data_IF_253755566428
#
_entry.id   IF_253755566428
#
_cell.length_a   1.000
_cell.length_b   1.000
_cell.length_c   1.000
_cell.angle_alpha   90.00
_cell.angle_beta   90.00
_cell.angle_gamma   90.00
#
_symmetry.space_group_name_H-M   'P 1'
#
loop_
_entity.id
_entity.type
_entity.pdbx_description
1 polymer ?
#
# COMPACT_ATOMS: atom_id res chain seq x y z
N UNK A 1 -18.68 9.74 -10.93
CA UNK A 1 -17.61 9.92 -10.22
C UNK A 1 -17.58 9.41 -9.32
N UNK A 2 -16.60 8.10 -9.09
CA UNK A 2 -16.39 7.41 -8.04
C UNK A 2 -15.37 7.89 -7.25
N UNK A 3 -14.93 8.31 -5.81
CA UNK A 3 -13.78 8.39 -5.54
C UNK A 3 -13.59 7.45 -4.25
N UNK A 4 -12.39 6.68 -4.28
CA UNK A 4 -11.56 6.05 -3.70
C UNK A 4 -10.24 6.59 -3.08
N UNK A 5 -10.01 5.77 -2.00
CA UNK A 5 -8.78 5.66 -1.14
C UNK A 5 -7.82 4.34 -1.72
N UNK A 6 -6.89 4.61 -1.79
CA UNK A 6 -6.24 3.38 -1.65
C UNK A 6 -4.65 3.75 -0.91
N UNK A 7 -4.12 2.80 -0.15
CA UNK A 7 -3.25 2.75 0.55
C UNK A 7 -2.54 1.64 1.15
N UNK A 8 -1.15 1.07 1.04
CA UNK A 8 -0.16 0.10 1.43
C UNK A 8 0.07 0.46 2.86
N UNK A 9 0.26 -0.96 3.32
CA UNK A 9 1.14 -0.79 4.76
C UNK A 9 2.51 -1.97 5.02
N UNK A 10 3.53 -1.83 5.46
CA UNK A 10 4.50 -3.25 5.82
C UNK A 10 4.98 -3.26 7.18
N UNK A 11 4.91 -4.34 8.09
CA UNK A 11 5.25 -4.24 8.98
C UNK A 11 6.98 -4.64 8.84
N UNK A 12 7.61 -3.73 8.69
CA UNK A 12 9.09 -3.70 8.38
C UNK A 12 9.15 -3.81 6.67
N UNK A 13 10.37 -3.08 6.29
CA UNK A 13 10.06 -3.24 4.80
C UNK A 13 11.81 -3.31 3.81
N UNK A 14 11.86 -4.70 3.88
CA UNK A 14 10.61 -5.45 3.36
C UNK A 14 10.20 -6.19 5.02
N UNK A 15 8.97 -6.64 4.91
CA UNK A 15 8.08 -7.14 5.96
C UNK A 15 7.21 -7.76 5.41
N UNK A 16 5.97 -8.31 6.42
CA UNK A 16 4.61 -8.57 6.20
C UNK A 16 3.96 -7.32 5.68
N UNK A 17 3.55 -7.57 4.68
CA UNK A 17 2.73 -6.72 3.97
C UNK A 17 1.75 -6.50 3.61
N UNK A 18 0.72 -5.68 3.42
CA UNK A 18 -0.77 -5.54 2.93
C UNK A 18 -0.63 -4.12 1.81
N UNK A 19 -2.20 -4.64 1.32
CA UNK A 19 -2.49 -3.48 0.66
C UNK A 19 -4.47 -3.32 0.71
N UNK A 20 -4.63 -2.57 0.47
CA UNK A 20 -6.24 -1.94 0.31
C UNK A 20 -6.52 -0.93 -0.17
N UNK A 21 -8.27 -0.91 -1.04
CA UNK A 21 -8.32 -0.26 -1.46
C UNK A 21 -9.70 0.33 -0.90
N UNK A 22 -10.24 1.21 -0.80
CA UNK A 22 -11.62 1.75 -0.26
C UNK A 22 -12.64 2.89 -1.01
N UNK A 23 -13.86 2.38 -0.82
CA UNK A 23 -15.03 3.54 -1.43
C UNK A 23 -15.82 3.59 -0.20
N UNK A 24 -16.60 3.07 0.20
CA UNK A 24 -17.71 2.56 1.70
C UNK A 24 -16.95 0.97 2.30
N UNK A 25 -17.95 0.78 3.32
CA UNK A 25 -17.41 -0.31 4.52
C UNK A 25 -18.49 -1.71 3.29
N UNK A 26 -19.30 -1.46 2.07
CA UNK A 26 -19.78 -2.15 1.16
C UNK A 26 -18.72 -2.97 0.00
N UNK A 27 -17.74 -1.76 -0.25
CA UNK A 27 -17.12 -1.54 -1.34
C UNK A 27 -15.61 -1.22 -0.83
N UNK A 28 -15.18 -2.79 -0.99
CA UNK A 28 -13.55 -2.81 -0.65
C UNK A 28 -12.88 -3.84 -0.66
N UNK A 29 -11.30 -3.58 -0.93
CA UNK A 29 -10.89 -4.75 -1.71
C UNK A 29 -9.55 -4.87 -0.59
N UNK A 30 -8.75 -5.83 -0.21
CA UNK A 30 -7.62 -5.86 0.62
C UNK A 30 -6.65 -7.11 -0.38
N UNK A 31 -5.53 -7.11 0.47
CA UNK A 31 -4.63 -8.08 0.09
C UNK A 31 -3.07 -8.10 0.78
N UNK A 32 -2.59 -8.91 0.41
CA UNK A 32 -0.66 -8.81 1.24
C UNK A 32 -0.06 -9.76 0.79
N UNK A 33 1.19 -9.76 1.12
CA UNK A 33 2.23 -10.88 1.05
C UNK A 33 3.10 -11.43 2.69
N UNK A 34 3.54 -12.15 2.59
CA UNK A 34 4.33 -12.45 3.75
C UNK A 34 5.61 -11.59 4.00
N UNK A 35 5.84 -11.35 2.79
CA UNK A 35 7.40 -10.31 2.12
C UNK A 35 7.40 -9.19 0.98
N UNK A 36 6.90 -8.42 1.48
CA UNK A 36 6.85 -7.33 0.49
C UNK A 36 7.28 -5.51 1.00
N UNK A 37 7.68 -4.78 0.34
CA UNK A 37 7.86 -3.38 0.85
C UNK A 37 6.70 -2.67 0.62
N UNK A 38 6.32 -1.44 1.06
CA UNK A 38 5.39 -0.31 1.27
C UNK A 38 5.10 0.08 -0.03
N UNK A 39 6.03 0.53 -0.50
CA UNK A 39 5.88 0.71 -2.14
C UNK A 39 4.77 0.26 -3.09
N UNK A 40 5.22 -1.30 -2.67
CA UNK A 40 4.92 -2.53 -3.16
C UNK A 40 3.09 -2.32 -3.32
N UNK A 41 2.93 -2.52 -2.13
CA UNK A 41 1.39 -2.52 -1.09
C UNK A 41 0.47 -1.51 -1.79
N UNK A 42 1.06 -0.03 -1.87
CA UNK A 42 0.41 1.33 -2.10
C UNK A 42 -0.18 1.38 -3.62
N UNK A 43 1.41 0.71 -4.67
CA UNK A 43 0.85 0.60 -6.03
C UNK A 43 0.10 -0.73 -6.48
N UNK A 44 -0.19 -1.77 -5.10
CA UNK A 44 -1.05 -2.24 -5.99
C UNK A 44 -2.31 -2.59 -5.14
N UNK A 45 -2.58 -1.95 -4.16
CA UNK A 45 -3.75 -1.19 -3.99
C UNK A 45 -4.67 -0.35 -5.01
N UNK A 46 -3.83 0.30 -5.79
CA UNK A 46 -4.10 1.12 -7.03
C UNK A 46 -4.32 0.40 -8.04
N UNK A 47 -3.46 -0.38 -8.44
CA UNK A 47 -3.83 -1.35 -9.19
C UNK A 47 -5.28 -2.61 -9.34
N UNK A 48 -5.67 -2.81 -7.84
CA UNK A 48 -6.59 -3.60 -7.45
C UNK A 48 -7.65 -3.31 -7.42
N UNK A 49 -7.56 -1.36 -7.02
CA UNK A 49 -8.93 -1.03 -7.41
C UNK A 49 -9.23 -0.46 -8.66
N UNK A 50 -8.16 -0.36 -9.84
CA UNK A 50 -8.63 -0.46 -11.33
C UNK A 50 -9.19 -1.51 -11.40
N UNK A 51 -8.83 -2.26 -11.09
CA UNK A 51 -9.60 -3.61 -11.73
C UNK A 51 -10.66 -4.01 -11.51
N UNK A 52 -11.17 -3.61 -9.88
CA UNK A 52 -12.35 -3.95 -8.95
C UNK A 52 -13.49 -2.96 -10.08
N UNK A 53 -12.92 -2.12 -10.33
CA UNK A 53 -13.77 -1.17 -10.97
C UNK A 53 -13.56 -1.12 -12.84
N UNK A 54 -13.08 -2.08 -13.23
CA UNK A 54 -12.85 -1.77 -14.55
C UNK A 54 -13.91 -1.95 -15.58
N UNK A 55 -14.95 -2.72 -15.01
CA UNK A 55 -16.47 -2.74 -15.79
C UNK A 55 -17.32 -1.34 -15.58
N UNK A 56 -16.61 -0.41 -15.05
CA UNK A 56 -17.13 0.96 -14.50
C UNK A 56 -16.54 2.10 -15.72
N UNK A 57 -17.26 2.79 -16.65
CA UNK A 57 -17.25 3.69 -17.06
C UNK A 57 -16.81 5.19 -16.31
N UNK A 58 -17.43 5.46 -14.85
CA UNK A 58 -17.09 6.40 -14.31
C UNK A 58 -15.51 7.06 -14.25
N UNK A 59 -15.47 8.34 -13.86
CA UNK A 59 -14.24 8.92 -13.76
C UNK A 59 -13.84 8.71 -12.04
N UNK A 60 -12.49 8.10 -11.65
CA UNK A 60 -12.44 7.56 -10.88
C UNK A 60 -11.76 8.80 -9.64
N UNK A 61 -11.73 9.35 -8.58
CA UNK A 61 -11.36 10.01 -8.05
C UNK A 61 -10.43 9.21 -6.75
N UNK A 62 -8.58 8.99 -7.09
CA UNK A 62 -7.94 8.11 -6.16
C UNK A 62 -7.16 8.81 -5.08
N UNK A 63 -7.72 8.65 -3.94
CA UNK A 63 -7.42 9.49 -2.81
C UNK A 63 -5.95 8.25 -2.54
N UNK A 64 -4.64 9.38 -2.31
CA UNK A 64 -3.43 8.30 -1.80
C UNK A 64 -2.41 9.75 -0.96
N UNK A 65 -1.61 8.78 -0.03
CA UNK A 65 -0.70 9.73 0.65
C UNK A 65 0.26 9.20 0.04
N UNK A 66 0.23 8.38 -0.39
CA UNK A 66 2.13 7.97 -1.37
C UNK A 66 2.28 8.92 -2.82
N UNK A 67 3.01 10.24 -2.18
CA UNK A 67 3.76 10.68 -3.12
C UNK A 67 4.77 9.61 -4.60
N UNK A 68 5.13 8.49 -4.02
CA UNK A 68 5.89 7.34 -5.20
C UNK A 68 5.00 7.33 -5.78
N UNK A 69 3.58 6.64 -5.52
CA UNK A 69 2.71 6.04 -6.78
C UNK A 69 2.00 7.21 -7.43
N UNK A 70 1.86 8.51 -7.04
CA UNK A 70 1.50 9.31 -7.52
C UNK A 70 2.59 9.66 -8.89
N UNK A 71 3.66 9.59 -8.84
CA UNK A 71 4.48 10.44 -9.06
C UNK A 71 5.23 9.40 -10.00
N UNK A 72 5.00 7.85 -10.07
CA UNK A 72 5.18 6.79 -10.36
C UNK A 72 3.97 6.98 -11.76
N UNK A 73 2.79 6.66 -11.60
CA UNK A 73 1.52 7.14 -12.76
C UNK A 73 1.66 8.60 -13.34
N UNK A 74 1.56 9.96 -12.69
CA UNK A 74 2.08 10.64 -13.13
C UNK A 74 2.93 11.61 -14.12
N UNK A 75 4.14 11.03 -13.76
CA UNK A 75 5.22 11.95 -14.00
C UNK A 75 6.50 11.16 -14.61
N UNK A 76 6.82 10.01 -13.78
CA UNK A 76 7.78 8.98 -14.60
C UNK A 76 7.38 7.86 -15.25
N UNK A 77 6.20 7.18 -15.53
CA UNK A 77 5.89 5.95 -16.35
C UNK A 77 6.10 6.44 -17.79
N UNK A 78 5.51 7.77 -18.07
CA UNK A 78 5.66 8.18 -19.51
C UNK A 78 6.87 8.07 -20.07
N UNK A 79 7.86 8.67 -19.24
CA UNK A 79 9.35 8.71 -19.84
C UNK A 79 10.10 7.31 -19.63
N UNK A 80 9.61 6.60 -18.41
CA UNK A 80 9.79 4.70 -18.54
C UNK A 80 9.72 3.82 -19.69
N UNK A 81 8.19 4.13 -20.01
CA UNK A 81 7.99 3.63 -21.54
C UNK A 81 8.31 3.61 -22.55
N UNK A 82 8.86 4.77 -23.14
CA UNK A 82 9.58 5.25 -24.01
C UNK A 82 11.36 5.04 -24.07
N UNK A 83 11.89 4.64 -22.84
CA UNK A 83 13.20 4.09 -22.82
C UNK A 83 12.93 2.77 -22.12
N UNK A 84 12.15 1.93 -22.83
CA UNK A 84 11.97 0.80 -22.43
C UNK A 84 11.78 -0.13 -21.10
N UNK A 85 11.35 1.17 -19.50
CA UNK A 85 11.54 0.62 -18.60
C UNK A 85 12.31 0.58 -17.77
N UNK A 86 13.64 1.48 -17.88
CA UNK A 86 14.60 1.59 -17.80
C UNK A 86 14.81 3.30 -16.92
N UNK A 87 15.29 3.30 -16.25
CA UNK A 87 16.19 4.78 -15.52
C UNK A 87 16.95 5.30 -16.63
N UNK A 88 17.66 6.14 -16.15
CA UNK A 88 18.37 7.38 -16.82
C UNK A 88 19.50 6.77 -16.50
N UNK A 89 20.04 6.17 -15.60
CA UNK A 89 21.28 5.45 -15.53
C UNK A 89 21.67 4.02 -16.01
N UNK A 90 20.39 3.34 -16.65
CA UNK A 90 20.14 2.76 -17.00
C UNK A 90 19.96 1.19 -16.77
N UNK A 91 19.77 1.40 -15.13
CA UNK A 91 19.36 0.09 -14.61
C UNK A 91 17.63 0.13 -14.62
N UNK A 92 17.38 -1.01 -14.47
CA UNK A 92 15.71 -1.60 -14.34
C UNK A 92 14.46 -0.48 -13.32
N UNK A 93 13.79 0.08 -14.13
CA UNK A 93 12.75 0.78 -12.93
C UNK A 93 12.46 -0.52 -11.69
N UNK A 94 12.21 0.01 -10.25
CA UNK A 94 12.54 -0.87 -9.69
C UNK A 94 10.75 -1.32 -9.29
N UNK A 95 10.31 -2.07 -9.08
CA UNK A 95 8.54 -2.49 -9.21
C UNK A 95 8.37 -2.32 -10.73
N UNK A 96 9.08 -2.51 -11.76
CA UNK A 96 8.40 -2.04 -12.57
C UNK A 96 7.84 -3.64 -13.21
N UNK A 97 7.45 -4.61 -12.85
CA UNK A 97 6.08 -5.50 -13.45
C UNK A 97 5.05 -5.35 -12.76
N UNK A 98 5.04 -4.63 -11.66
CA UNK A 98 3.39 -4.02 -11.05
C UNK A 98 3.24 -2.78 -11.66
N UNK A 99 4.02 -1.92 -12.54
CA UNK A 99 4.05 -0.73 -13.18
C UNK A 99 3.27 -0.84 -14.37
N UNK A 100 3.90 -1.97 -14.98
CA UNK A 100 3.53 -2.23 -16.32
C UNK A 100 2.00 -2.63 -16.51
N UNK A 101 1.49 -3.76 -14.94
CA UNK A 101 -0.18 -4.27 -14.92
C UNK A 101 -0.44 -2.97 -14.69
N UNK A 102 -0.06 -1.94 -14.09
CA UNK A 102 -0.91 -1.20 -13.65
C UNK A 102 -1.00 0.19 -15.43
N UNK A 103 0.03 0.42 -15.21
CA UNK A 103 -0.20 0.92 -17.04
C UNK A 103 -1.24 0.23 -18.04
N UNK A 104 -1.63 -1.32 -17.84
CA UNK A 104 -2.50 -1.72 -18.93
C UNK A 104 -3.45 -1.59 -18.31
N UNK A 105 -3.92 -1.74 -16.82
CA UNK A 105 -5.34 -1.21 -15.87
C UNK A 105 -5.43 0.38 -16.34
N UNK A 106 -4.66 1.54 -16.52
CA UNK A 106 -5.03 2.54 -16.64
C UNK A 106 -5.68 2.89 -17.82
N UNK A 107 -4.61 2.27 -18.71
CA UNK A 107 -5.35 2.30 -20.35
C UNK A 107 -6.78 2.67 -20.72
N UNK A 108 -7.02 3.48 -21.20
CA UNK A 108 -8.43 4.28 -21.76
C UNK A 108 -9.45 4.50 -20.59
N UNK A 109 -8.51 5.09 -19.39
CA UNK A 109 -9.49 5.12 -18.08
C UNK A 109 -9.85 6.51 -17.82
N UNK A 110 -11.01 7.08 -17.51
CA UNK A 110 -10.62 8.59 -16.87
C UNK A 110 -10.59 8.30 -15.41
N UNK A 111 -9.59 9.33 -14.86
CA UNK A 111 -8.62 9.00 -13.70
C UNK A 111 -8.70 10.56 -13.29
N UNK A 112 -8.49 10.85 -11.80
CA UNK A 112 -7.37 11.97 -10.97
C UNK A 112 -6.83 11.30 -9.81
N UNK A 113 -5.94 11.99 -9.53
CA UNK A 113 -4.99 11.43 -8.10
C UNK A 113 -5.06 12.84 -7.21
N UNK A 114 -5.57 12.72 -6.02
CA UNK A 114 -5.24 13.95 -4.87
C UNK A 114 -4.75 13.08 -3.84
N UNK A 115 -3.05 13.99 -3.41
CA UNK A 115 -2.44 13.99 -2.87
C UNK A 115 -3.45 13.94 -1.26
N UNK A 116 -3.26 13.25 -0.62
CA UNK A 116 -3.91 13.33 0.99
C UNK A 116 -2.91 13.45 1.92
N UNK A 117 -2.61 14.51 3.29
CA UNK A 117 -1.58 13.83 3.98
C UNK A 117 -1.64 13.14 5.11
N UNK A 118 -1.02 11.82 4.77
CA UNK A 118 -1.27 10.73 5.81
C UNK A 118 -1.33 11.24 7.45
N UNK A 119 -1.80 10.35 8.28
CA UNK A 119 -2.02 10.15 9.65
C UNK A 119 -3.35 10.35 10.42
N UNK A 120 -4.44 11.54 9.96
CA UNK A 120 -5.30 11.80 10.68
C UNK A 120 -6.22 13.33 9.96
N UNK A 121 -7.72 12.80 9.48
CA UNK A 121 -8.69 13.92 8.63
C UNK A 121 -8.84 13.37 7.10
N UNK A 122 -8.99 12.46 6.97
CA UNK A 122 -9.29 11.99 5.80
C UNK A 122 -9.38 10.40 5.83
N UNK A 123 -10.90 10.21 6.55
CA UNK A 123 -11.51 9.28 7.22
C UNK A 123 -11.68 8.21 5.40
N UNK A 124 -11.29 8.29 4.60
CA UNK A 124 -11.63 7.27 3.54
C UNK A 124 -9.85 6.82 3.25
N UNK A 125 -9.30 7.33 3.57
CA UNK A 125 -7.69 6.84 3.71
C UNK A 125 -7.31 6.37 4.67
N UNK A 126 -7.57 6.64 5.85
CA UNK A 126 -7.54 6.11 7.14
C UNK A 126 -8.42 5.05 7.53
N UNK A 127 -9.76 4.03 6.34
CA UNK A 127 -10.12 3.24 6.24
C UNK A 127 -9.28 2.44 5.79
N UNK A 128 -8.56 2.59 4.59
CA UNK A 128 -7.54 2.00 3.64
C UNK A 128 -6.90 1.52 4.12
N UNK A 129 -5.46 2.79 4.89
CA UNK A 129 -4.58 2.38 5.83
C UNK A 129 -5.05 1.04 7.40
N UNK A 130 -6.16 1.31 7.84
CA UNK A 130 -6.26 0.31 8.84
C UNK A 130 -6.17 -0.84 8.20
N UNK A 131 -7.27 -1.15 7.05
CA UNK A 131 -7.45 -2.77 6.31
C UNK A 131 -6.31 -2.94 5.52
N UNK A 132 -5.21 -2.36 4.92
CA UNK A 132 -4.15 -2.76 4.53
C UNK A 132 -2.96 -3.02 6.17
N UNK A 133 -3.05 -2.61 6.82
CA UNK A 133 -2.56 -3.11 8.52
C UNK A 133 -2.94 -4.12 8.65
N UNK A 134 -4.41 -3.99 8.72
CA UNK A 134 -4.61 -5.59 9.62
C UNK A 134 -4.28 -6.64 8.37
N UNK A 135 -4.15 -6.41 7.18
CA UNK A 135 -3.62 -7.45 5.99
C UNK A 135 -2.33 -7.96 7.03
N UNK A 136 -1.67 -7.05 6.52
CA UNK A 136 0.10 -6.98 7.12
C UNK A 136 0.27 -7.73 8.24
N UNK A 137 -0.42 -7.70 9.59
CA UNK A 137 -0.62 -8.03 10.66
C UNK A 137 -1.07 -9.20 11.09
N UNK A 138 -2.09 -10.10 9.80
CA UNK A 138 -2.21 -11.27 9.29
C UNK A 138 -1.20 -11.97 9.10
N UNK A 139 -0.91 -11.84 8.48
CA UNK A 139 0.71 -12.66 7.47
C UNK A 139 2.06 -12.55 8.28
N UNK A 140 1.80 -11.34 9.65
CA UNK A 140 2.85 -11.50 10.46
C UNK A 140 2.27 -12.26 11.65
N UNK A 141 1.25 -12.85 11.86
CA UNK A 141 0.17 -13.83 12.96
C UNK A 141 0.63 -15.25 12.51
N UNK A 142 0.25 -15.39 10.70
CA UNK A 142 -0.39 -16.70 9.94
C UNK A 142 -1.80 -16.91 10.28
N UNK A 143 -2.48 -15.54 10.56
CA UNK A 143 -4.08 -15.39 10.62
C UNK A 143 -4.94 -15.43 9.61
N UNK A 144 -5.89 -15.08 9.87
CA UNK A 144 -6.95 -15.05 8.47
C UNK A 144 -6.83 -13.54 7.53
N UNK A 145 -6.24 -13.95 6.56
CA UNK A 145 -6.17 -12.27 5.60
C UNK A 145 -7.77 -11.74 5.25
N UNK A 146 -7.55 -10.92 6.08
CA UNK A 146 -9.25 -10.00 5.09
C UNK A 146 -9.12 -9.53 3.73
N UNK A 147 -9.87 -9.97 3.33
CA UNK A 147 -10.01 -9.88 1.61
C UNK A 147 -11.16 -8.52 1.33
N UNK A 148 -12.00 -7.68 2.25
CA UNK A 148 -12.74 -7.13 2.11
C UNK A 148 -14.45 -7.80 0.83
N UNK A 149 -15.64 -6.92 0.91
CA UNK A 149 -16.64 -7.62 0.63
C UNK A 149 -16.32 -7.66 -1.23
N UNK A 150 -15.09 -6.31 -1.94
CA UNK A 150 -15.08 -6.97 -3.17
C UNK A 150 -16.20 -5.00 -3.60
N UNK A 151 -16.13 -4.88 -4.88
CA UNK A 151 -17.05 -4.50 -5.66
C UNK A 151 -18.00 -5.00 -5.60
N UNK A 152 -19.54 -4.29 -5.19
CA UNK A 152 -20.60 -4.50 -4.98
C UNK A 152 -21.71 -3.87 -5.77
N UNK A 153 -22.23 -4.17 -6.68
CA UNK A 153 -23.49 -2.89 -7.19
C UNK A 153 -24.42 -2.79 -6.04
N UNK A 154 -24.91 -1.85 -5.88
CA UNK A 154 -26.05 -1.41 -4.82
C UNK A 154 -27.14 -2.32 -5.32
N UNK A 155 -27.12 -3.31 -4.22
CA UNK A 155 -28.69 -4.06 -3.77
C UNK A 155 -29.19 -4.77 -4.94
N UNK A 156 -28.94 -5.77 -5.13
CA UNK A 156 -29.93 -6.82 -5.56
C UNK A 156 -30.88 -7.14 -4.25
N UNK A 157 -31.90 -7.16 -4.05
CA UNK A 157 -32.77 -7.02 -2.65
C UNK A 157 -33.20 -8.40 -2.28
N UNK A 158 -32.53 -8.96 -1.34
CA UNK A 158 -33.59 -9.99 -0.47
C UNK A 158 -32.99 -10.30 0.47
N UNK A 159 -33.66 -9.90 1.72
CA UNK A 159 -32.85 -11.02 3.10
C UNK A 159 -32.82 -12.06 2.89
N UNK A 160 -32.14 -13.06 3.59
CA UNK A 160 -32.24 -14.32 4.29
C UNK A 160 -31.60 -13.84 5.07
N UNK A 161 -31.88 -14.04 6.46
CA UNK A 161 -31.51 -14.47 7.31
C UNK A 161 -32.09 -15.68 8.15
N UNK A 162 -31.48 -16.07 8.73
CA UNK A 162 -31.29 -17.15 9.40
C UNK A 162 -31.84 -18.42 8.90
N UNK A 163 -30.98 -19.66 8.89
CA UNK A 163 -31.62 -21.08 9.38
C UNK A 163 -29.84 -21.94 9.51
N UNK A 164 -29.10 -22.03 10.62
CA UNK A 164 -29.25 -22.64 12.00
C UNK A 164 -28.92 -24.07 11.31
N UNK A 165 -28.30 -24.62 12.17
CA UNK A 165 -28.10 -26.19 12.10
C UNK A 165 -29.04 -26.82 11.80
N UNK A 166 -28.59 -28.23 11.49
CA UNK A 166 -28.80 -29.87 12.34
C UNK A 166 -28.24 -30.61 11.76
N UNK A 167 -27.46 -31.65 12.83
CA UNK A 167 -27.19 -32.85 11.78
C UNK A 167 -28.11 -33.58 11.70
N UNK A 168 -27.48 -35.16 10.66
CA UNK A 168 -27.19 -36.25 11.14
C UNK A 168 -26.67 -37.13 10.41
N UNK A 169 -25.52 -37.86 10.81
CA UNK A 169 -25.22 -39.58 10.47
C UNK A 169 -25.48 -39.99 8.41
N UNK A 170 -23.70 -40.64 8.37
CA UNK A 170 -23.42 -41.54 7.97
C UNK A 170 -23.90 -42.75 6.71
N UNK A 171 -23.01 -43.28 6.02
CA UNK A 171 -22.65 -44.62 5.54
C UNK A 171 -22.36 -44.45 4.08
N UNK A 172 -21.48 -45.23 3.69
CA UNK A 172 -20.69 -46.51 4.05
C UNK A 172 -19.50 -46.25 2.96
N UNK A 173 -17.99 -47.16 3.92
CA UNK A 173 -16.99 -46.86 2.95
C UNK A 173 -17.05 -47.92 2.43
N UNK A 174 -16.43 -48.64 1.53
CA UNK A 174 -15.03 -49.76 1.52
C UNK A 174 -14.59 -49.61 -0.20
N UNK A 175 -13.37 -50.42 -0.46
CA UNK A 175 -11.89 -50.19 -0.52
C UNK A 175 -11.26 -49.96 -1.97
N UNK A 176 -10.29 -49.03 -1.93
CA UNK A 176 -9.24 -49.68 -3.13
C UNK A 176 -7.97 -49.58 -2.81
N UNK A 177 -7.15 -50.77 -2.72
CA UNK A 177 -6.08 -51.17 -2.98
C UNK A 177 -4.70 -50.19 -3.02
N UNK A 178 -3.92 -50.95 -2.18
CA UNK A 178 -2.33 -50.08 -1.95
C UNK A 178 -1.64 -50.32 -3.21
N UNK A 179 -0.69 -48.96 -3.45
CA UNK A 179 0.20 -48.69 -4.59
C UNK A 179 1.36 -48.31 -4.20
N UNK A 180 2.56 -49.00 -3.46
CA UNK A 180 3.41 -48.77 -3.04
C UNK A 180 4.53 -47.86 -4.30
N UNK A 181 5.30 -46.62 -4.21
CA UNK A 181 5.71 -46.26 -4.75
C UNK A 181 6.76 -45.98 -4.37
N UNK A 182 8.37 -46.01 -4.53
CA UNK A 182 9.56 -45.60 -3.30
C UNK A 182 9.91 -44.38 -3.48
N UNK A 183 10.72 -43.74 -2.37
CA UNK A 183 11.40 -43.11 -2.30
C UNK A 183 12.66 -43.36 -3.15
N UNK A 184 13.12 -42.40 -3.74
CA UNK A 184 14.61 -42.32 -4.22
C UNK A 184 15.68 -40.99 -4.60
N UNK A 185 16.29 -40.64 -3.25
CA UNK A 185 16.82 -39.35 -2.89
C UNK A 185 17.60 -38.76 -4.34
N UNK A 186 18.14 -37.80 -4.30
CA UNK A 186 19.19 -36.32 -4.69
C UNK A 186 18.44 -35.12 -5.66
N UNK A 187 18.89 -33.98 -5.63
CA UNK A 187 20.39 -33.48 -4.74
C UNK A 187 20.24 -32.08 -4.29
N UNK A 188 20.93 -31.61 -3.34
CA UNK A 188 20.91 -30.39 -2.85
C UNK A 188 21.68 -29.38 -3.66
N UNK A 189 21.10 -28.08 -3.87
CA UNK A 189 21.34 -26.81 -4.23
C UNK A 189 21.26 -25.90 -3.29
N UNK A 190 22.32 -25.53 -2.47
CA UNK A 190 22.63 -24.42 -2.65
C UNK A 190 22.65 -23.12 -2.01
N UNK A 191 22.75 -22.47 -0.39
CA UNK A 191 22.06 -21.29 0.03
C UNK A 191 23.16 -20.41 0.22
N UNK A 192 23.05 -19.69 -0.80
CA UNK A 192 24.10 -18.16 -0.51
C UNK A 192 23.20 -17.31 -1.40
N UNK A 193 22.32 -16.33 -0.41
CA UNK A 193 21.48 -15.32 -0.65
C UNK A 193 22.47 -14.72 0.25
N UNK A 194 23.62 -13.83 0.34
CA UNK A 194 23.97 -13.17 1.22
C UNK A 194 23.07 -11.85 1.47
N UNK A 195 23.54 -11.89 3.21
CA UNK A 195 22.44 -11.01 3.76
C UNK A 195 22.96 -9.34 2.95
N UNK A 196 21.96 -8.94 3.38
CA UNK A 196 22.14 -7.01 2.89
C UNK A 196 23.13 -6.42 3.87
N UNK A 197 23.89 -5.61 3.84
CA UNK A 197 24.55 -4.67 4.93
C UNK A 197 24.07 -3.41 4.81
N UNK A 198 23.19 -3.10 5.49
CA UNK A 198 23.05 -1.91 6.12
C UNK A 198 23.11 -0.74 5.16
N UNK A 199 21.88 -0.30 4.34
CA UNK A 199 21.94 1.06 3.97
C UNK A 199 21.98 2.17 4.53
N UNK A 200 23.25 2.43 5.31
CA UNK A 200 23.30 4.00 5.80
C UNK A 200 24.95 4.22 5.21
N UNK A 201 24.68 4.95 4.52
CA UNK A 201 25.90 5.87 4.03
C UNK A 201 26.09 5.47 1.82
N UNK A 202 25.47 6.33 0.98
CA UNK A 202 25.88 6.94 -0.13
C UNK A 202 26.08 6.03 -1.61
N UNK A 203 24.47 6.34 -1.83
CA UNK A 203 24.93 6.82 -3.16
C UNK A 203 23.99 7.94 -3.33
N UNK A 204 24.64 8.55 -3.85
CA UNK A 204 24.13 9.86 -3.86
C UNK A 204 24.50 10.25 -5.30
N UNK A 205 23.58 9.50 -6.40
CA UNK A 205 23.42 9.49 -7.52
C UNK A 205 22.13 9.42 -8.25
N UNK A 206 21.17 9.21 -7.31
CA UNK A 206 19.26 9.22 -7.76
C UNK A 206 18.83 9.82 -7.81
N UNK A 207 19.35 11.12 -6.96
CA UNK A 207 18.52 12.56 -7.03
C UNK A 207 19.53 13.48 -7.89
N UNK A 208 19.18 13.74 -9.10
CA UNK A 208 19.59 14.39 -9.95
C UNK A 208 17.63 14.88 -10.18
N UNK A 209 17.55 16.06 -8.75
CA UNK A 209 16.57 16.83 -9.08
C UNK A 209 16.94 18.28 -9.91
N UNK A 210 16.43 18.20 -11.21
CA UNK A 210 16.75 19.63 -12.22
C UNK A 210 15.84 20.77 -11.75
N UNK A 211 15.25 20.28 -10.47
CA UNK A 211 14.72 21.77 -9.92
C UNK A 211 15.60 21.89 -8.56
N UNK A 212 15.98 22.91 -8.14
CA UNK A 212 17.06 22.79 -6.92
C UNK A 212 16.03 21.74 -5.66
N UNK A 213 15.89 21.23 -4.93
CA UNK A 213 15.16 21.51 -3.61
C UNK A 213 15.11 22.88 -2.65
N UNK A 214 13.96 22.67 -2.59
CA UNK A 214 13.56 24.68 -1.86
C UNK A 214 14.42 24.58 -0.70
N UNK A 215 15.67 25.76 -1.30
CA UNK A 215 16.86 25.69 -0.14
C UNK A 215 16.42 25.49 0.84
N UNK A 216 17.03 24.68 1.75
CA UNK A 216 16.66 25.00 3.55
C UNK A 216 16.77 26.00 4.11
N UNK A 217 15.52 26.87 4.06
CA UNK A 217 14.99 28.39 4.48
C UNK A 217 15.44 28.24 6.01
N UNK A 218 17.09 28.53 6.28
CA UNK A 218 16.84 29.25 7.78
C UNK A 218 15.95 30.16 8.16
N UNK A 219 15.02 30.01 8.76
CA UNK A 219 13.95 30.81 9.23
C UNK A 219 14.80 31.65 11.01
N UNK A 220 15.11 32.43 11.26
CA UNK A 220 15.33 32.61 12.70
C UNK A 220 14.39 33.79 13.36
N UNK A 221 13.39 33.58 14.65
CA UNK A 221 11.92 33.96 14.93
C UNK A 221 12.76 34.32 16.00
N UNK A 222 12.50 35.87 16.30
CA UNK A 222 12.62 36.32 17.91
C UNK A 222 11.35 36.61 18.42
N UNK A 223 11.70 35.73 19.52
CA UNK A 223 10.11 35.22 20.71
C UNK A 223 10.80 36.78 21.60
N UNK A 224 9.44 37.28 22.01
CA UNK A 224 9.56 38.20 23.13
C UNK A 224 9.37 36.94 24.68
N UNK A 225 9.88 37.41 25.76
CA UNK A 225 9.54 35.92 26.85
C UNK A 225 8.39 35.47 27.02
N UNK A 226 7.32 36.55 27.12
CA UNK A 226 5.85 35.68 26.91
C UNK A 226 5.84 34.52 25.76
N UNK A 227 6.39 34.83 24.44
CA UNK A 227 5.58 34.17 23.75
C UNK A 227 6.89 33.07 23.70
N UNK A 228 7.51 32.74 24.16
CA UNK A 228 8.93 31.87 24.35
C UNK A 228 8.20 30.85 25.52
N UNK A 229 7.39 31.46 26.52
CA UNK A 229 6.76 31.07 27.71
C UNK A 229 5.73 29.91 27.22
N UNK A 230 5.13 30.39 26.11
CA UNK A 230 3.62 30.29 25.81
C UNK A 230 4.04 29.04 24.69
N UNK A 231 5.00 29.11 24.03
CA UNK A 231 5.61 28.40 23.14
C UNK A 231 5.78 26.94 23.87
N UNK A 232 6.56 26.89 25.25
CA UNK A 232 7.07 25.79 26.24
C UNK A 232 5.99 25.35 26.76
N UNK A 233 4.53 25.86 27.14
CA UNK A 233 4.01 25.42 27.66
C UNK A 233 3.22 24.16 26.76
N UNK A 234 2.83 24.48 25.38
CA UNK A 234 2.31 24.15 24.45
C UNK A 234 2.79 22.90 23.79
N UNK A 235 4.00 23.37 23.66
CA UNK A 235 5.13 22.10 23.10
C UNK A 235 4.80 20.91 24.40
N UNK A 236 5.06 21.27 25.55
CA UNK A 236 4.68 20.12 26.82
C UNK A 236 3.30 19.25 26.90
N UNK A 237 2.28 20.46 25.94
CA UNK A 237 0.93 19.82 26.26
C UNK A 237 0.62 18.92 25.23
N UNK A 238 1.76 18.65 23.89
CA UNK A 238 1.64 18.32 23.16
C UNK A 238 2.44 17.39 23.27
N UNK A 239 3.34 17.13 24.49
CA UNK A 239 4.40 15.80 24.29
C UNK A 239 5.84 16.13 23.10
N UNK A 240 5.78 16.60 22.70
CA UNK A 240 7.11 17.34 21.66
C UNK A 240 8.28 17.94 22.15
N UNK A 241 8.88 18.45 21.35
CA UNK A 241 9.98 19.40 21.82
C UNK A 241 9.38 21.05 21.09
N UNK A 242 9.89 22.11 21.47
CA UNK A 242 9.26 23.21 21.12
C UNK A 242 9.77 23.61 19.87
N UNK A 243 10.80 23.11 19.41
CA UNK A 243 11.26 23.10 17.86
C UNK A 243 10.02 22.42 16.91
N UNK A 244 10.01 21.19 17.48
CA UNK A 244 8.69 20.34 16.32
C UNK A 244 7.70 20.98 16.81
N UNK A 245 7.61 21.19 17.76
CA UNK A 245 6.09 22.27 17.76
C UNK A 245 5.78 23.57 16.72
N UNK A 246 6.93 24.34 16.81
CA UNK A 246 6.96 25.43 16.08
C UNK A 246 7.08 25.72 14.53
N UNK A 247 7.65 23.82 14.25
CA UNK A 247 7.76 23.78 12.86
C UNK A 247 6.48 23.10 12.13
N UNK A 248 5.33 22.23 13.30
CA UNK A 248 4.25 22.25 13.08
C UNK A 248 3.15 23.09 12.90
N UNK A 249 3.46 24.68 13.20
CA UNK A 249 2.71 25.92 12.77
C UNK A 249 3.10 26.68 11.88
N UNK A 250 4.23 26.21 11.01
CA UNK A 250 4.71 27.34 9.98
C UNK A 250 4.70 26.23 8.67
#
# INVERSE_FOLDING_TARGET
MITAAADGSALGNPGPAGWAWYVDDDRWGAGGWKHATNNQGELKAVLELFRATAHLDDELLVLCDSQYVINCITKWMPGWKRKGWRKADGKPVLNVELLKELDDELAGRRYRFEWVKGHVGHPMNEAADVRARAVAESYRSGGPVPSGPGWRDEISGAATRGADATTDAAASVDPIDEVELELAAASVIDASVPADPNPGADDDTLFSFDEAPDAWHQLTVELSTEEHDRLLQLARAAGVAPEEYLRGLI
#
